data_IF_454025196658
#
_entry.id   IF_454025196658
#
_cell.length_a   1.000
_cell.length_b   1.000
_cell.length_c   1.000
_cell.angle_alpha   90.00
_cell.angle_beta   90.00
_cell.angle_gamma   90.00
#
_symmetry.space_group_name_H-M   'P 1'
#
loop_
_entity.id
_entity.type
_entity.pdbx_description
1 polymer ?
#
# COMPACT_ATOMS: atom_id res chain seq x y z
N UNK A 1 25.94 9.45 7.88
CA UNK A 1 24.70 10.03 7.73
C UNK A 1 23.88 8.41 7.55
N UNK A 2 23.01 7.84 8.37
CA UNK A 2 22.92 6.50 8.31
C UNK A 2 21.55 6.53 7.35
N UNK A 3 21.26 5.43 6.38
CA UNK A 3 20.24 5.42 5.64
C UNK A 3 19.03 4.76 6.13
N UNK A 4 17.96 5.27 5.68
CA UNK A 4 16.24 4.95 6.14
C UNK A 4 16.36 3.34 6.41
N UNK A 5 16.99 2.77 5.67
CA UNK A 5 16.34 1.32 5.58
C UNK A 5 17.40 0.48 6.81
N UNK A 6 18.57 0.87 8.18
CA UNK A 6 19.40 0.36 8.31
C UNK A 6 18.96 0.30 10.12
N UNK A 7 17.94 1.62 10.15
CA UNK A 7 17.70 1.49 11.35
C UNK A 7 16.54 0.67 11.95
N UNK A 8 15.76 0.31 11.28
CA UNK A 8 14.95 -1.56 11.79
C UNK A 8 15.91 -2.32 11.79
N UNK A 9 16.72 -2.37 11.57
CA UNK A 9 17.83 -3.72 11.91
C UNK A 9 18.89 -3.88 12.91
N UNK A 10 19.30 -2.40 13.86
CA UNK A 10 19.94 -2.04 14.33
C UNK A 10 19.07 -1.90 15.67
N UNK A 11 18.15 -1.09 15.24
CA UNK A 11 16.96 -1.32 16.86
C UNK A 11 16.32 -2.70 17.22
N UNK A 12 16.31 -3.94 16.36
CA UNK A 12 16.12 -5.22 16.41
C UNK A 12 17.28 -5.81 16.81
N UNK A 13 18.55 -5.67 16.80
CA UNK A 13 19.86 -5.98 17.04
C UNK A 13 19.62 -5.68 18.81
N UNK A 14 19.85 -4.41 18.87
CA UNK A 14 19.79 -3.93 20.05
C UNK A 14 18.44 -4.40 20.82
N UNK A 15 17.63 -4.63 20.67
CA UNK A 15 16.18 -5.31 21.79
C UNK A 15 16.72 -6.68 21.96
N UNK A 16 17.60 -7.43 21.05
CA UNK A 16 17.58 -8.66 21.70
C UNK A 16 18.66 -8.45 22.41
N UNK A 17 19.88 -7.90 22.07
CA UNK A 17 21.22 -7.92 23.31
C UNK A 17 20.08 -7.41 24.44
N UNK A 18 19.35 -6.58 24.60
CA UNK A 18 19.21 -5.70 25.99
C UNK A 18 18.20 -6.83 26.60
N UNK A 19 17.25 -7.87 25.75
CA UNK A 19 16.70 -8.75 26.54
C UNK A 19 17.60 -9.62 27.18
N UNK A 20 18.74 -10.64 26.42
CA UNK A 20 19.26 -11.53 26.91
C UNK A 20 20.49 -10.62 28.10
N UNK A 21 20.86 -9.70 28.31
CA UNK A 21 21.58 -8.90 29.32
C UNK A 21 20.35 -8.56 30.53
N UNK A 22 19.42 -8.20 30.37
CA UNK A 22 18.56 -8.36 31.35
C UNK A 22 18.36 -9.66 31.86
N UNK A 23 17.71 -10.87 31.29
CA UNK A 23 17.64 -12.32 31.21
C UNK A 23 18.86 -13.27 32.13
N UNK A 24 20.09 -12.45 31.84
CA UNK A 24 21.36 -12.90 32.89
C UNK A 24 21.43 -11.87 34.14
N UNK A 25 21.41 -10.66 34.00
CA UNK A 25 21.76 -9.41 34.61
C UNK A 25 20.76 -10.19 36.21
N UNK A 26 19.32 -9.88 35.83
CA UNK A 26 18.39 -9.83 36.81
C UNK A 26 18.35 -11.36 37.61
N UNK A 27 18.88 -12.43 37.70
CA UNK A 27 18.69 -13.58 38.43
C UNK A 27 20.10 -12.99 39.36
N UNK A 28 21.06 -12.41 38.63
CA UNK A 28 22.40 -12.33 39.54
C UNK A 28 22.27 -10.82 40.40
N UNK A 29 20.94 -10.33 40.50
CA UNK A 29 20.53 -9.16 41.20
C UNK A 29 20.14 -9.25 42.51
N UNK A 30 18.88 -10.55 41.71
CA UNK A 30 18.27 -10.61 43.06
C UNK A 30 18.93 -11.91 44.15
N UNK A 31 20.06 -12.35 43.48
CA UNK A 31 20.83 -13.16 44.58
C UNK A 31 21.89 -12.68 45.40
N UNK A 32 22.17 -11.39 44.98
CA UNK A 32 22.70 -10.15 45.98
C UNK A 32 22.89 -10.60 47.75
N UNK A 33 21.84 -11.15 47.96
CA UNK A 33 21.32 -10.88 49.18
C UNK A 33 22.30 -12.10 50.19
N UNK A 34 22.86 -13.29 49.56
CA UNK A 34 23.81 -14.16 49.98
C UNK A 34 24.93 -14.49 49.76
N UNK A 35 26.16 -13.59 49.55
CA UNK A 35 27.63 -14.17 49.15
C UNK A 35 28.41 -15.16 49.46
N UNK A 36 27.75 -16.11 49.72
CA UNK A 36 28.41 -17.77 49.95
C UNK A 36 29.16 -18.04 48.88
N UNK A 37 30.15 -19.06 48.40
CA UNK A 37 30.55 -19.75 47.28
C UNK A 37 29.83 -20.89 46.78
N UNK A 38 29.05 -21.35 47.91
CA UNK A 38 27.68 -22.36 47.16
C UNK A 38 26.63 -21.84 46.56
N UNK A 39 26.21 -20.31 46.78
CA UNK A 39 25.73 -19.62 45.72
C UNK A 39 26.27 -19.18 44.57
N UNK A 40 27.49 -19.06 44.36
CA UNK A 40 27.53 -18.94 42.63
C UNK A 40 28.12 -20.47 42.66
N UNK A 41 27.86 -21.40 42.63
CA UNK A 41 28.28 -22.54 41.97
C UNK A 41 26.60 -22.88 41.82
N UNK A 42 25.19 -22.75 42.49
CA UNK A 42 23.72 -22.94 42.45
C UNK A 42 23.54 -22.01 41.15
N UNK A 43 24.34 -20.53 41.37
CA UNK A 43 23.55 -19.52 40.00
C UNK A 43 24.04 -19.90 38.77
N UNK A 44 25.57 -20.63 38.72
CA UNK A 44 25.88 -21.11 37.11
C UNK A 44 25.00 -22.17 36.67
N UNK A 45 24.85 -23.27 37.82
CA UNK A 45 24.56 -24.80 37.16
C UNK A 45 22.89 -24.53 36.87
N UNK A 46 22.40 -23.71 37.63
CA UNK A 46 20.26 -23.30 37.47
C UNK A 46 20.35 -22.63 36.57
N UNK A 47 20.86 -21.34 36.30
CA UNK A 47 20.97 -19.76 35.88
C UNK A 47 21.61 -19.79 34.51
N UNK A 48 22.60 -19.82 34.45
CA UNK A 48 23.88 -19.44 33.55
C UNK A 48 23.71 -20.74 32.38
N UNK A 49 23.79 -21.83 32.98
CA UNK A 49 24.58 -22.97 31.92
C UNK A 49 22.77 -23.17 30.71
N UNK A 50 21.72 -23.16 31.76
CA UNK A 50 20.27 -22.74 30.70
C UNK A 50 20.14 -22.25 30.10
N UNK A 51 20.34 -20.51 30.54
CA UNK A 51 20.34 -19.41 29.24
C UNK A 51 21.10 -19.53 28.46
N UNK A 52 22.64 -20.61 28.32
CA UNK A 52 23.13 -20.59 27.21
C UNK A 52 22.67 -21.23 26.35
N UNK A 53 22.23 -22.33 26.61
CA UNK A 53 21.03 -23.33 25.96
C UNK A 53 19.95 -22.48 25.19
N UNK A 54 19.44 -22.23 25.84
CA UNK A 54 18.44 -21.44 25.39
C UNK A 54 18.35 -20.52 24.39
N UNK A 55 19.57 -19.85 24.73
CA UNK A 55 20.21 -18.52 23.42
C UNK A 55 20.54 -19.41 22.35
N UNK A 56 21.21 -20.61 22.55
CA UNK A 56 21.41 -21.76 21.26
C UNK A 56 20.18 -21.96 20.35
N UNK A 57 19.06 -22.85 21.54
CA UNK A 57 17.99 -22.86 20.62
C UNK A 57 17.32 -21.76 20.24
N UNK A 58 17.10 -20.78 20.83
CA UNK A 58 16.61 -19.58 19.91
C UNK A 58 16.89 -18.85 18.77
N UNK A 59 18.66 -18.81 18.80
CA UNK A 59 19.26 -18.73 17.55
C UNK A 59 19.29 -19.33 16.33
N UNK A 60 19.38 -20.50 16.68
CA UNK A 60 19.23 -21.42 15.66
C UNK A 60 18.34 -22.15 15.17
N UNK A 61 16.57 -21.63 15.78
CA UNK A 61 15.36 -21.58 15.54
C UNK A 61 15.31 -20.31 14.76
N UNK A 62 15.62 -19.67 15.30
CA UNK A 62 15.12 -17.86 14.26
C UNK A 62 16.17 -17.75 12.93
N UNK A 63 16.98 -17.91 12.90
CA UNK A 63 17.97 -17.69 12.30
C UNK A 63 17.86 -18.93 10.85
N UNK A 64 17.88 -20.25 11.30
CA UNK A 64 18.09 -21.40 10.50
C UNK A 64 16.59 -22.37 10.24
N UNK A 65 15.97 -22.70 11.66
CA UNK A 65 15.34 -23.51 11.19
C UNK A 65 14.20 -23.35 11.17
N UNK A 66 13.43 -22.38 11.47
CA UNK A 66 12.13 -21.83 10.77
C UNK A 66 11.92 -21.46 9.80
N UNK A 67 13.43 -20.77 8.58
CA UNK A 67 13.41 -20.14 7.26
C UNK A 67 13.52 -21.48 6.52
N UNK A 68 14.25 -23.36 6.80
CA UNK A 68 14.81 -23.46 6.15
C UNK A 68 13.85 -24.46 6.04
N UNK A 69 12.89 -25.11 7.22
CA UNK A 69 12.47 -26.36 7.15
C UNK A 69 11.09 -26.00 7.60
N UNK A 70 10.53 -24.90 8.43
CA UNK A 70 8.68 -24.85 8.46
C UNK A 70 8.19 -24.42 7.47
N UNK A 71 8.94 -23.00 7.04
CA UNK A 71 7.96 -22.50 5.96
C UNK A 71 8.79 -22.71 4.74
N UNK A 72 9.63 -23.65 4.57
CA UNK A 72 9.73 -24.85 3.18
C UNK A 72 8.64 -25.87 3.36
N UNK A 73 7.76 -26.31 3.97
CA UNK A 73 6.83 -27.02 4.30
C UNK A 73 7.27 -28.59 5.02
N UNK A 74 8.56 -28.77 5.49
CA UNK A 74 9.51 -29.84 5.94
C UNK A 74 8.74 -29.50 7.35
N UNK A 75 7.82 -29.68 7.82
CA UNK A 75 7.50 -29.49 9.71
C UNK A 75 8.11 -30.58 10.47
N UNK A 76 7.78 -31.90 9.52
CA UNK A 76 8.30 -32.79 10.66
C UNK A 76 9.76 -33.07 11.02
N UNK A 77 10.52 -32.66 9.89
CA UNK A 77 12.08 -32.59 10.23
C UNK A 77 12.36 -31.48 10.94
N UNK A 78 11.89 -30.31 10.87
CA UNK A 78 11.33 -29.20 12.34
C UNK A 78 11.31 -29.31 13.48
N UNK A 79 10.29 -30.43 13.76
CA UNK A 79 10.07 -31.24 14.74
C UNK A 79 11.08 -32.03 15.35
N UNK A 80 11.51 -33.18 14.24
CA UNK A 80 12.66 -34.44 14.97
C UNK A 80 13.76 -33.26 15.24
N UNK A 81 14.45 -32.41 14.38
CA UNK A 81 15.29 -31.51 15.11
C UNK A 81 15.72 -30.89 16.29
N UNK A 82 14.20 -30.31 16.23
CA UNK A 82 14.19 -29.25 17.97
C UNK A 82 13.99 -31.12 18.98
N UNK A 83 13.11 -31.96 18.60
CA UNK A 83 13.33 -32.89 19.53
C UNK A 83 14.79 -33.64 19.62
N UNK A 84 15.68 -33.55 18.70
CA UNK A 84 17.22 -33.95 19.02
C UNK A 84 17.54 -33.55 20.35
N UNK A 85 17.87 -31.92 19.46
CA UNK A 85 18.19 -30.59 20.59
C UNK A 85 18.07 -30.63 22.09
N UNK A 86 16.81 -30.47 22.39
CA UNK A 86 16.01 -30.48 23.29
C UNK A 86 17.01 -31.52 24.22
N UNK A 87 16.84 -33.21 23.80
CA UNK A 87 17.17 -34.14 24.37
C UNK A 87 18.61 -34.28 24.36
N UNK A 88 19.45 -33.63 23.47
CA UNK A 88 21.43 -33.79 23.67
C UNK A 88 21.44 -32.20 25.15
N UNK A 89 20.71 -31.22 24.99
CA UNK A 89 20.89 -30.53 25.01
C UNK A 89 20.31 -30.48 27.35
N UNK A 90 18.99 -31.06 27.59
CA UNK A 90 18.90 -31.65 28.89
C UNK A 90 19.92 -32.65 28.81
N UNK A 91 20.57 -33.81 28.30
CA UNK A 91 21.18 -34.57 28.80
C UNK A 91 22.62 -33.91 29.17
N UNK A 92 22.84 -32.96 28.29
CA UNK A 92 24.37 -32.30 28.55
C UNK A 92 24.03 -31.34 29.81
N UNK A 93 22.50 -31.00 30.23
CA UNK A 93 22.37 -30.00 31.60
C UNK A 93 22.60 -30.99 33.14
N UNK A 94 22.50 -32.22 32.16
CA UNK A 94 22.38 -33.05 33.55
C UNK A 94 24.26 -33.60 33.82
N UNK A 95 24.81 -33.77 32.90
CA UNK A 95 26.35 -33.73 32.41
C UNK A 95 27.13 -32.85 33.59
N UNK A 96 26.60 -31.27 33.22
CA UNK A 96 27.45 -30.31 33.33
C UNK A 96 27.21 -30.30 35.15
N UNK A 97 25.62 -30.73 35.23
CA UNK A 97 25.18 -30.30 36.87
C UNK A 97 26.21 -31.41 37.43
N UNK A 98 26.11 -32.85 37.29
CA UNK A 98 27.22 -33.49 38.22
C UNK A 98 28.59 -33.42 37.72
N UNK A 99 29.27 -33.18 37.05
CA UNK A 99 30.14 -32.45 36.92
C UNK A 99 30.43 -31.39 37.88
N UNK A 100 29.71 -30.28 37.90
CA UNK A 100 29.58 -29.22 38.90
C UNK A 100 29.39 -29.44 40.33
N UNK A 101 28.89 -30.90 40.24
CA UNK A 101 28.17 -31.09 41.75
C UNK A 101 29.98 -31.69 42.66
N UNK A 102 30.44 -32.66 41.29
CA UNK A 102 31.32 -33.33 41.97
C UNK A 102 33.01 -32.17 41.94
N UNK A 103 32.90 -31.49 41.21
CA UNK A 103 33.87 -30.22 42.05
C UNK A 103 33.62 -29.31 42.48
N UNK A 104 32.61 -29.45 43.39
CA UNK A 104 32.08 -28.84 44.90
C UNK A 104 32.52 -29.48 45.68
N UNK A 105 32.12 -31.11 45.47
CA UNK A 105 32.53 -32.02 46.68
C UNK A 105 34.34 -32.43 46.61
N UNK A 106 34.80 -31.88 46.17
CA UNK A 106 36.56 -32.31 46.21
C UNK A 106 36.94 -30.56 46.85
N UNK A 107 35.64 -29.81 46.79
CA UNK A 107 36.43 -28.40 47.58
C UNK A 107 36.26 -28.66 48.95
N UNK A 108 37.02 -28.31 49.72
CA UNK A 108 36.80 -28.70 51.36
C UNK A 108 36.30 -27.38 51.93
N UNK A 109 34.81 -27.75 52.61
CA UNK A 109 33.97 -26.22 53.08
C UNK A 109 34.63 -25.70 53.67
N UNK A 110 34.07 -24.67 53.70
CA UNK A 110 34.70 -23.50 55.00
C UNK A 110 34.50 -23.41 56.58
N UNK A 111 35.77 -23.24 57.24
CA UNK A 111 35.89 -23.13 58.58
C UNK A 111 34.35 -23.09 59.34
N UNK A 112 33.50 -23.65 59.78
CA UNK A 112 32.44 -22.89 60.40
C UNK A 112 31.06 -22.90 59.40
N UNK A 113 30.93 -23.69 58.43
CA UNK A 113 29.67 -23.94 57.41
C UNK A 113 28.60 -24.54 58.01
N UNK A 114 27.88 -24.18 58.13
CA UNK A 114 26.66 -25.26 58.82
C UNK A 114 26.45 -26.02 57.90
N UNK A 115 26.04 -27.72 58.50
CA UNK A 115 26.26 -28.79 57.90
C UNK A 115 24.71 -28.88 56.65
N UNK A 116 25.16 -29.46 55.38
CA UNK A 116 24.82 -29.37 54.33
C UNK A 116 22.65 -29.86 54.54
N UNK A 117 22.15 -29.13 54.60
CA UNK A 117 20.56 -29.79 54.32
C UNK A 117 20.90 -31.28 54.37
N UNK A 118 19.67 -32.25 54.82
CA UNK A 118 19.97 -33.53 54.81
C UNK A 118 19.21 -33.83 53.57
N UNK A 119 19.36 -34.83 52.45
CA UNK A 119 19.16 -35.20 51.19
C UNK A 119 17.46 -35.56 50.63
N UNK A 120 16.71 -34.34 51.49
CA UNK A 120 15.87 -34.86 50.37
C UNK A 120 15.81 -34.24 48.89
N UNK A 121 16.62 -34.98 48.03
CA UNK A 121 16.57 -34.24 46.85
C UNK A 121 15.75 -34.36 46.34
N UNK A 122 14.96 -33.67 45.40
CA UNK A 122 13.09 -34.03 44.17
C UNK A 122 13.48 -35.18 43.53
N UNK A 123 12.28 -36.38 42.92
CA UNK A 123 12.88 -36.83 42.39
C UNK A 123 13.34 -36.64 41.27
N UNK A 124 14.41 -36.88 40.06
CA UNK A 124 15.39 -36.63 39.08
C UNK A 124 14.22 -36.34 38.40
N UNK A 125 13.27 -37.05 37.49
CA UNK A 125 12.21 -37.02 36.91
C UNK A 125 11.82 -35.54 36.70
N UNK A 126 11.69 -34.86 38.06
CA UNK A 126 10.85 -33.42 38.50
C UNK A 126 12.29 -32.94 37.52
N UNK A 127 13.15 -32.99 37.89
CA UNK A 127 14.23 -32.07 36.97
C UNK A 127 14.48 -32.04 35.40
N UNK A 128 14.16 -33.52 34.96
CA UNK A 128 14.32 -33.54 33.75
C UNK A 128 12.88 -32.87 33.02
N UNK A 129 11.59 -33.11 33.75
CA UNK A 129 10.16 -32.49 32.87
C UNK A 129 10.38 -30.94 33.11
N UNK A 130 11.33 -30.32 34.20
CA UNK A 130 11.18 -29.07 33.90
C UNK A 130 12.59 -28.43 32.88
N UNK A 131 13.49 -28.95 32.70
CA UNK A 131 14.00 -28.75 32.02
C UNK A 131 13.82 -28.67 30.24
N UNK A 132 12.81 -30.13 29.78
CA UNK A 132 12.61 -30.23 29.27
C UNK A 132 10.95 -29.37 27.99
N UNK A 133 10.94 -28.64 29.49
CA UNK A 133 9.78 -27.66 29.46
C UNK A 133 10.10 -26.29 29.17
N UNK A 134 11.33 -25.99 29.81
CA UNK A 134 11.47 -24.95 29.61
C UNK A 134 13.00 -24.40 28.41
N UNK A 135 13.16 -25.67 27.61
CA UNK A 135 13.91 -25.48 26.46
C UNK A 135 12.91 -25.41 25.55
N UNK A 136 11.92 -25.55 25.41
CA UNK A 136 10.74 -25.74 24.52
C UNK A 136 10.28 -24.32 24.28
N UNK A 137 10.62 -22.99 25.20
CA UNK A 137 10.12 -21.93 25.29
C UNK A 137 10.81 -20.97 24.73
N UNK A 138 11.78 -21.26 24.18
CA UNK A 138 13.06 -20.37 23.22
C UNK A 138 12.31 -20.71 22.01
N UNK A 139 12.13 -21.87 21.56
CA UNK A 139 11.17 -22.51 20.10
C UNK A 139 10.23 -21.68 20.04
N UNK A 140 9.09 -21.56 20.77
CA UNK A 140 7.78 -20.88 20.77
C UNK A 140 8.36 -19.31 20.58
N UNK A 141 9.19 -18.57 21.26
CA UNK A 141 9.25 -17.22 20.96
C UNK A 141 10.01 -17.23 19.81
N UNK A 142 10.96 -17.77 18.92
CA UNK A 142 11.41 -17.57 18.24
C UNK A 142 10.49 -17.59 16.99
N UNK A 143 9.45 -19.28 17.02
CA UNK A 143 8.23 -19.02 16.09
C UNK A 143 7.40 -18.32 16.04
N UNK A 144 6.82 -17.32 17.39
CA UNK A 144 6.27 -16.15 16.99
C UNK A 144 7.03 -15.27 16.60
N UNK A 145 7.76 -14.64 17.04
CA UNK A 145 8.77 -13.38 16.35
C UNK A 145 9.17 -13.90 14.68
N UNK A 146 9.18 -15.01 14.37
CA UNK A 146 9.00 -15.18 12.88
C UNK A 146 8.01 -15.03 12.03
N UNK A 147 6.64 -15.74 13.00
CA UNK A 147 5.39 -15.90 12.23
C UNK A 147 5.03 -13.97 12.30
N UNK A 148 5.54 -13.02 12.79
CA UNK A 148 4.94 -12.10 13.04
C UNK A 148 5.77 -11.29 11.82
N UNK A 149 7.17 -11.31 11.78
CA UNK A 149 7.76 -10.52 10.73
C UNK A 149 7.23 -11.23 9.13
N UNK A 150 7.05 -12.69 9.19
CA UNK A 150 6.41 -12.78 7.62
C UNK A 150 5.15 -12.32 7.95
N UNK A 151 4.70 -12.25 8.15
CA UNK A 151 3.19 -11.32 8.38
C UNK A 151 3.24 -9.92 8.09
N UNK A 152 3.82 -9.49 8.65
CA UNK A 152 4.01 -7.91 8.95
C UNK A 152 4.64 -7.62 7.14
N UNK A 153 5.59 -8.46 6.46
CA UNK A 153 6.07 -8.18 4.99
C UNK A 153 5.51 -9.06 4.34
N UNK A 154 4.51 -9.67 4.52
CA UNK A 154 3.85 -9.96 3.13
C UNK A 154 2.23 -9.43 3.05
N UNK A 155 1.75 -8.76 4.43
CA UNK A 155 0.84 -7.56 4.11
C UNK A 155 1.58 -6.41 3.76
N UNK A 156 2.74 -6.04 3.89
CA UNK A 156 3.26 -4.56 3.17
C UNK A 156 3.11 -5.08 1.63
N UNK A 157 3.80 -6.27 1.07
CA UNK A 157 3.74 -6.73 -0.18
C UNK A 157 2.29 -6.67 -0.98
N UNK A 158 1.25 -6.91 -0.28
CA UNK A 158 -0.29 -6.88 -0.12
C UNK A 158 -0.68 -5.67 -0.43
N UNK A 159 -0.45 -4.83 0.49
CA UNK A 159 -0.74 -3.45 -0.18
C UNK A 159 0.13 -2.66 -1.31
N UNK A 160 1.26 -2.93 -1.52
CA UNK A 160 1.73 -2.46 -2.50
C UNK A 160 1.62 -2.72 -3.86
N UNK A 161 1.46 -4.21 -3.85
CA UNK A 161 0.48 -4.85 -4.93
C UNK A 161 -0.95 -4.22 -5.33
N UNK A 162 -2.05 -3.95 -4.13
CA UNK A 162 -3.39 -3.77 -4.40
C UNK A 162 -3.07 -1.94 -5.00
N UNK A 163 -1.81 -1.11 -4.51
CA UNK A 163 -1.42 -0.17 -5.12
C UNK A 163 -0.97 0.42 -6.62
N UNK A 164 -0.26 -0.41 -6.92
CA UNK A 164 0.14 -0.94 -8.14
C UNK A 164 -0.63 -1.33 -9.16
N UNK A 165 -1.85 -2.18 -8.82
CA UNK A 165 -2.92 -2.67 -9.60
C UNK A 165 -3.77 -1.59 -10.10
N UNK A 166 -3.58 -0.79 -8.77
CA UNK A 166 -4.80 0.76 -8.53
C UNK A 166 -4.16 1.39 -9.58
N UNK A 167 -3.00 1.77 -9.57
CA UNK A 167 -2.60 2.98 -10.20
C UNK A 167 -2.65 3.01 -12.05
N UNK A 168 -2.15 1.33 -11.91
CA UNK A 168 -1.97 0.62 -13.88
C UNK A 168 -3.95 0.88 -14.10
N UNK A 169 -4.74 0.44 -13.27
CA UNK A 169 -5.94 0.25 -13.50
C UNK A 169 -6.48 2.23 -13.91
N UNK A 170 -6.21 2.68 -12.92
CA UNK A 170 -6.41 4.19 -13.36
C UNK A 170 -5.50 5.10 -14.61
N UNK A 171 -4.38 4.55 -14.66
CA UNK A 171 -3.24 4.91 -15.94
C UNK A 171 -4.80 4.45 -17.84
N UNK A 172 -4.82 2.75 -17.56
CA UNK A 172 -5.90 2.35 -18.07
C UNK A 172 -6.79 3.20 -19.03
N UNK A 173 -7.86 3.65 -17.58
CA UNK A 173 -8.83 4.58 -17.81
C UNK A 173 -8.70 5.86 -18.51
N UNK A 174 -7.42 6.46 -18.11
CA UNK A 174 -6.98 7.68 -18.40
C UNK A 174 -6.50 7.63 -19.73
N UNK A 175 -6.23 6.39 -20.41
CA UNK A 175 -5.68 6.14 -21.85
C UNK A 175 -6.41 5.66 -22.82
N UNK A 176 -8.10 5.31 -22.18
CA UNK A 176 -8.91 4.86 -23.30
C UNK A 176 -9.99 5.97 -23.40
N UNK A 177 -9.42 7.29 -23.09
CA UNK A 177 -10.13 8.71 -23.68
C UNK A 177 -10.05 9.23 -25.09
N UNK A 178 -8.85 9.02 -25.98
CA UNK A 178 -8.25 9.40 -26.41
C UNK A 178 -7.79 9.37 -27.85
N UNK A 179 -7.54 7.80 -28.43
CA UNK A 179 -7.40 7.61 -29.99
C UNK A 179 -8.16 8.25 -30.89
N UNK A 180 -9.15 7.68 -30.63
CA UNK A 180 -10.40 8.52 -31.46
C UNK A 180 -10.37 10.04 -31.72
N UNK A 181 -10.57 10.87 -30.79
CA UNK A 181 -10.60 12.17 -31.03
C UNK A 181 -9.29 12.76 -32.04
N UNK A 182 -7.88 12.09 -31.83
CA UNK A 182 -7.24 12.73 -32.10
C UNK A 182 -7.13 12.16 -33.82
N UNK A 183 -7.87 11.02 -34.28
CA UNK A 183 -7.85 10.50 -35.53
C UNK A 183 -9.12 11.46 -36.54
N UNK A 184 -9.78 11.98 -35.53
CA UNK A 184 -10.98 12.65 -35.84
C UNK A 184 -10.84 14.15 -36.70
N UNK A 185 -9.68 14.84 -35.29
CA UNK A 185 -8.90 15.73 -35.36
C UNK A 185 -8.28 16.00 -36.52
N UNK A 186 -7.21 15.46 -37.21
CA UNK A 186 -6.63 15.31 -38.45
C UNK A 186 -7.22 14.87 -39.72
N UNK A 187 -8.81 14.12 -39.23
CA UNK A 187 -9.09 14.11 -40.61
C UNK A 187 -9.92 15.33 -40.75
N UNK A 188 -10.16 15.88 -40.05
CA UNK A 188 -10.63 17.00 -40.08
C UNK A 188 -9.87 18.16 -40.87
N UNK A 189 -8.95 18.36 -40.54
CA UNK A 189 -7.61 19.39 -40.88
C UNK A 189 -6.99 18.95 -42.08
N UNK A 190 -7.33 17.39 -42.93
CA UNK A 190 -6.60 16.85 -43.79
C UNK A 190 -8.19 17.79 -44.90
N UNK A 191 -9.26 17.44 -44.76
CA UNK A 191 -10.35 18.25 -45.42
C UNK A 191 -10.61 19.62 -45.13
N UNK A 192 -10.00 20.42 -44.35
CA UNK A 192 -9.58 22.09 -44.74
C UNK A 192 -8.35 22.55 -45.14
N UNK A 193 -7.71 21.59 -45.71
CA UNK A 193 -6.87 22.37 -46.26
C UNK A 193 -6.91 22.71 -47.83
N UNK A 194 -7.75 22.11 -48.44
CA UNK A 194 -8.16 22.47 -49.68
C UNK A 194 -9.35 23.69 -49.37
N UNK A 195 -9.93 23.61 -48.32
CA UNK A 195 -11.10 24.13 -48.30
C UNK A 195 -10.59 25.84 -47.75
N UNK A 196 -10.19 25.61 -47.27
CA UNK A 196 -9.13 26.88 -45.66
C UNK A 196 -7.90 26.61 -45.04
N UNK A 197 -6.73 27.04 -45.83
CA UNK A 197 -5.44 26.61 -46.02
C UNK A 197 -5.24 27.47 -44.15
N UNK A 198 -5.68 28.52 -43.73
CA UNK A 198 -5.55 29.22 -43.06
C UNK A 198 -5.86 28.69 -41.40
N UNK A 199 -7.20 28.64 -41.84
CA UNK A 199 -8.28 27.38 -40.93
C UNK A 199 -7.52 26.36 -40.48
N UNK A 200 -7.03 25.24 -41.49
CA UNK A 200 -6.05 24.56 -41.32
C UNK A 200 -4.91 24.31 -40.40
N UNK A 201 -4.02 25.65 -40.42
CA UNK A 201 -2.78 25.92 -39.86
C UNK A 201 -3.68 26.23 -38.21
N UNK A 202 -4.30 27.02 -38.29
CA UNK A 202 -4.40 27.40 -37.12
C UNK A 202 -5.07 26.36 -36.10
N UNK A 203 -6.04 24.80 -36.77
CA UNK A 203 -6.28 23.77 -36.20
C UNK A 203 -5.39 22.77 -35.78
N UNK A 204 -4.62 22.66 -37.13
CA UNK A 204 -2.93 22.20 -36.83
C UNK A 204 -2.66 22.83 -35.08
N UNK A 205 -2.19 24.10 -35.12
CA UNK A 205 -1.60 24.85 -33.47
C UNK A 205 -2.63 24.46 -32.24
N UNK A 206 -3.92 24.37 -32.87
CA UNK A 206 -4.90 24.35 -31.57
C UNK A 206 -4.56 22.74 -31.44
N UNK A 207 -4.29 22.09 -31.99
CA UNK A 207 -4.51 19.97 -31.83
C UNK A 207 -2.86 19.92 -31.04
N UNK A 208 -1.91 20.86 -31.67
CA UNK A 208 -0.69 20.71 -31.15
C UNK A 208 -0.62 21.03 -29.51
N UNK A 209 -1.41 22.47 -29.34
CA UNK A 209 -1.17 22.74 -27.72
C UNK A 209 -1.50 21.52 -27.01
N UNK A 210 -3.31 21.01 -27.33
CA UNK A 210 -3.88 19.80 -26.58
C UNK A 210 -2.73 18.76 -26.28
N UNK A 211 -2.72 17.91 -27.72
CA UNK A 211 -1.40 16.97 -27.68
C UNK A 211 -0.29 17.59 -26.23
N UNK A 212 0.64 19.05 -26.47
CA UNK A 212 1.21 18.78 -25.42
C UNK A 212 1.10 18.92 -23.75
N UNK A 213 -0.59 19.52 -23.73
CA UNK A 213 -1.33 19.03 -22.36
C UNK A 213 -1.33 17.91 -22.07
N UNK A 214 -1.76 16.69 -22.96
CA UNK A 214 -2.07 15.70 -22.73
C UNK A 214 -0.44 14.44 -22.98
N UNK A 215 0.04 15.08 -22.90
CA UNK A 215 1.93 14.32 -23.02
C UNK A 215 2.58 14.41 -21.80
N UNK A 216 2.50 15.72 -21.57
CA UNK A 216 3.47 16.20 -20.45
C UNK A 216 2.74 17.02 -19.37
N UNK A 217 1.49 17.17 -19.27
CA UNK A 217 0.86 17.69 -18.10
C UNK A 217 0.30 16.88 -17.45
N UNK A 218 -0.69 15.80 -18.30
CA UNK A 218 -1.42 15.05 -17.28
C UNK A 218 -0.49 13.56 -16.88
N UNK A 219 0.71 13.79 -16.66
CA UNK A 219 1.43 12.40 -15.89
C UNK A 219 1.70 12.77 -14.48
N UNK A 220 1.49 13.75 -13.97
CA UNK A 220 0.94 14.26 -12.39
C UNK A 220 0.11 13.61 -12.22
N UNK A 221 -0.28 13.60 -10.99
CA UNK A 221 -1.80 12.75 -10.14
C UNK A 221 -2.83 13.86 -10.18
N UNK A 222 -2.57 15.15 -10.42
CA UNK A 222 -3.54 16.43 -10.28
C UNK A 222 -2.57 17.39 -10.74
N UNK A 223 -3.54 18.33 -11.56
CA UNK A 223 -3.34 19.66 -12.52
C UNK A 223 -3.99 20.94 -11.48
N UNK A 224 -3.54 21.83 -11.76
CA UNK A 224 -4.12 23.12 -11.50
C UNK A 224 -5.57 23.45 -12.16
N UNK A 225 -6.21 23.65 -11.55
CA UNK A 225 -7.78 23.68 -12.45
C UNK A 225 -7.74 24.66 -13.19
N UNK A 226 -7.16 25.91 -13.17
CA UNK A 226 -6.63 26.71 -14.61
C UNK A 226 -6.18 26.43 -15.77
N UNK A 227 -5.37 25.20 -15.35
CA UNK A 227 -4.39 24.01 -16.52
C UNK A 227 -6.05 23.41 -17.20
N UNK A 228 -6.49 22.98 -16.71
CA UNK A 228 -7.79 22.02 -17.03
C UNK A 228 -8.63 22.47 -17.94
N UNK A 229 -9.04 24.03 -17.25
CA UNK A 229 -10.20 25.11 -17.95
C UNK A 229 -9.25 25.18 -19.10
N UNK A 230 -8.63 26.02 -19.03
CA UNK A 230 -7.70 26.31 -20.36
C UNK A 230 -7.56 24.92 -21.65
N UNK A 231 -7.81 23.61 -20.64
CA UNK A 231 -7.40 22.36 -22.09
C UNK A 231 -9.01 22.51 -22.26
N UNK A 232 -10.28 22.55 -21.38
CA UNK A 232 -11.40 22.16 -21.95
C UNK A 232 -11.79 23.66 -22.86
N UNK A 233 -11.36 25.00 -22.69
CA UNK A 233 -11.73 25.87 -23.57
C UNK A 233 -11.01 25.75 -25.39
N UNK A 234 -10.00 25.71 -25.16
CA UNK A 234 -9.03 24.93 -26.45
C UNK A 234 -9.66 23.92 -27.21
N UNK A 235 -10.02 22.42 -26.29
CA UNK A 235 -11.16 21.65 -26.86
C UNK A 235 -12.34 21.91 -27.40
N UNK A 236 -13.22 22.78 -26.66
CA UNK A 236 -14.49 23.01 -27.10
C UNK A 236 -14.14 24.27 -28.94
N UNK A 237 -13.32 24.86 -28.36
CA UNK A 237 -12.94 25.50 -29.67
C UNK A 237 -12.78 25.03 -30.63
N UNK A 238 -11.38 24.06 -30.37
CA UNK A 238 -11.65 23.13 -31.73
C UNK A 238 -12.74 22.11 -31.94
N UNK A 239 -13.32 21.56 -31.31
CA UNK A 239 -14.85 20.87 -31.61
C UNK A 239 -15.72 21.81 -32.18
N UNK A 240 -16.15 22.85 -32.40
CA UNK A 240 -16.80 24.27 -32.73
C UNK A 240 -16.10 24.22 -34.31
N UNK A 241 -15.13 24.23 -34.29
CA UNK A 241 -14.57 24.37 -35.82
C UNK A 241 -15.21 23.31 -36.93
N UNK A 242 -15.54 22.22 -36.19
CA UNK A 242 -16.65 21.23 -37.40
C UNK A 242 -17.88 20.93 -37.02
N UNK A 243 -18.30 21.90 -36.65
CA UNK A 243 -19.49 22.41 -36.57
C UNK A 243 -20.56 23.02 -37.54
N UNK A 244 -21.64 22.74 -38.04
CA UNK A 244 -22.60 23.76 -38.56
C UNK A 244 -23.17 24.47 -38.25
N UNK A 245 -23.59 25.68 -38.81
CA UNK A 245 -24.34 26.62 -38.69
C UNK A 245 -25.73 26.50 -37.80
N UNK A 246 -26.13 24.69 -37.91
CA UNK A 246 -26.99 24.33 -37.15
C UNK A 246 -26.60 24.10 -35.62
N UNK A 247 -25.72 24.18 -35.23
CA UNK A 247 -24.78 24.08 -33.93
C UNK A 247 -24.89 25.07 -33.37
N UNK A 248 -25.30 25.64 -32.20
CA UNK A 248 -24.90 26.57 -31.04
C UNK A 248 -24.39 25.61 -29.74
N UNK A 249 -23.06 26.34 -29.74
CA UNK A 249 -22.07 25.68 -28.78
C UNK A 249 -21.92 26.91 -27.79
N UNK A 250 -22.40 26.85 -26.07
CA UNK A 250 -22.00 28.15 -25.37
C UNK A 250 -21.22 27.27 -24.15
N UNK A 251 -19.95 28.00 -23.62
CA UNK A 251 -19.36 27.50 -22.96
C UNK A 251 -18.68 28.87 -21.80
N UNK A 252 -19.31 28.21 -20.84
CA UNK A 252 -18.53 29.47 -19.25
C UNK A 252 -18.06 29.17 -18.40
N UNK A 253 -17.01 29.47 -18.49
CA UNK A 253 -15.68 28.69 -17.84
C UNK A 253 -15.09 30.31 -17.02
N UNK A 254 -15.37 29.98 -15.72
CA UNK A 254 -14.77 31.04 -15.05
C UNK A 254 -12.84 31.18 -15.22
N UNK A 255 -12.49 32.16 -14.53
CA UNK A 255 -11.50 32.76 -14.24
C UNK A 255 -10.77 32.18 -13.26
N UNK A 256 -10.50 31.31 -12.40
CA UNK A 256 -9.96 30.86 -11.21
C UNK A 256 -8.75 31.48 -10.74
N UNK A 257 -9.04 32.11 -9.47
CA UNK A 257 -7.74 32.78 -8.55
C UNK A 257 -7.65 32.10 -7.70
N UNK A 258 -6.91 31.03 -7.36
CA UNK A 258 -6.37 29.89 -6.49
C UNK A 258 -6.19 28.62 -6.62
N UNK A 259 -5.57 27.97 -5.76
CA UNK A 259 -4.84 26.68 -5.97
C UNK A 259 -5.29 25.46 -6.19
N UNK A 260 -6.65 25.38 -6.79
CA UNK A 260 -7.42 24.22 -7.04
C UNK A 260 -6.87 23.06 -7.72
N UNK A 261 -6.72 22.11 -7.39
CA UNK A 261 -6.22 20.85 -8.05
C UNK A 261 -7.06 19.67 -8.25
N UNK A 262 -6.96 19.63 -9.63
CA UNK A 262 -7.94 18.37 -9.96
C UNK A 262 -7.05 17.33 -10.72
N UNK A 263 -7.57 15.61 -10.47
CA UNK A 263 -7.31 14.93 -11.79
C UNK A 263 -7.08 15.55 -13.08
N UNK A 264 -6.18 15.29 -13.95
CA UNK A 264 -5.78 15.75 -15.27
C UNK A 264 -7.26 15.06 -16.26
N UNK A 265 -7.40 15.68 -17.15
CA UNK A 265 -9.04 15.46 -18.27
C UNK A 265 -10.23 14.41 -17.05
N UNK A 266 -10.50 15.25 -16.12
CA UNK A 266 -11.71 15.08 -15.28
C UNK A 266 -13.04 15.45 -16.44
N UNK A 267 -13.12 16.49 -16.28
CA UNK A 267 -14.62 17.14 -17.40
C UNK A 267 -14.50 16.57 -18.77
N UNK A 268 -13.65 16.38 -19.26
CA UNK A 268 -13.12 16.50 -21.00
C UNK A 268 -14.19 15.19 -21.04
N UNK A 269 -14.43 14.33 -20.71
CA UNK A 269 -15.34 12.73 -20.72
C UNK A 269 -16.57 13.45 -20.93
N UNK A 270 -17.08 14.43 -20.26
CA UNK A 270 -18.95 14.66 -20.33
C UNK A 270 -18.65 15.79 -21.46
N UNK A 271 -17.32 16.78 -21.94
CA UNK A 271 -18.14 16.99 -22.80
C UNK A 271 -17.77 16.51 -24.09
N UNK A 272 -16.53 15.27 -23.76
CA UNK A 272 -16.85 14.59 -25.37
C UNK A 272 -18.30 13.65 -25.73
N UNK A 273 -18.82 13.36 -24.45
CA UNK A 273 -20.13 13.04 -24.64
C UNK A 273 -21.21 13.75 -24.70
N UNK A 274 -21.41 14.86 -24.51
CA UNK A 274 -22.55 16.11 -24.82
C UNK A 274 -22.16 16.42 -26.70
N UNK A 275 -20.61 16.32 -27.14
CA UNK A 275 -20.57 16.57 -28.68
C UNK A 275 -20.95 15.58 -29.32
N UNK A 276 -20.61 14.04 -28.78
CA UNK A 276 -21.15 13.03 -29.15
C UNK A 276 -22.42 12.74 -29.97
N UNK A 277 -23.27 12.95 -28.63
CA UNK A 277 -24.74 13.17 -28.15
C UNK A 277 -25.69 13.92 -28.69
N UNK A 278 -25.26 15.04 -28.54
CA UNK A 278 -25.52 16.68 -28.96
C UNK A 278 -25.28 17.29 -30.12
N UNK A 279 -25.07 16.80 -30.94
CA UNK A 279 -24.63 17.33 -32.45
C UNK A 279 -25.81 16.42 -33.44
N UNK A 280 -26.54 16.60 -34.25
CA UNK A 280 -27.21 16.32 -35.53
C UNK A 280 -26.88 17.59 -36.90
N UNK A 281 -26.13 16.42 -37.80
CA UNK A 281 -26.17 16.59 -38.90
C UNK A 281 -27.37 17.36 -39.71
N UNK A 282 -28.89 17.30 -39.52
CA UNK A 282 -29.95 17.70 -39.68
C UNK A 282 -30.93 18.46 -38.99
N UNK A 283 -30.76 18.41 -37.49
CA UNK A 283 -31.75 19.37 -37.09
C UNK A 283 -30.95 20.56 -36.30
N UNK A 284 -31.46 21.33 -35.48
CA UNK A 284 -30.43 21.72 -34.57
C UNK A 284 -30.26 21.45 -33.41
N UNK A 285 -28.88 21.86 -33.06
CA UNK A 285 -28.13 21.24 -32.05
C UNK A 285 -28.18 22.54 -30.84
N UNK A 286 -27.92 22.14 -29.56
CA UNK A 286 -27.56 23.40 -28.81
C UNK A 286 -26.91 22.53 -27.95
N UNK A 287 -25.59 22.96 -27.07
CA UNK A 287 -24.56 22.54 -26.07
C UNK A 287 -24.50 23.76 -25.42
N UNK A 288 -24.49 23.41 -24.14
CA UNK A 288 -23.86 24.40 -23.11
C UNK A 288 -23.07 23.79 -21.84
N UNK A 289 -21.83 24.42 -21.56
CA UNK A 289 -21.17 24.16 -20.30
C UNK A 289 -20.87 24.77 -19.93
N UNK A 290 -20.77 24.83 -18.45
CA UNK A 290 -20.94 25.61 -17.12
C UNK A 290 -19.53 25.14 -16.44
N UNK A 291 -18.97 25.69 -15.55
CA UNK A 291 -17.86 25.23 -14.74
C UNK A 291 -18.69 26.30 -13.26
N UNK A 292 -18.28 26.42 -12.20
CA UNK A 292 -18.86 27.24 -10.96
C UNK A 292 -17.47 26.63 -10.05
N UNK A 293 -17.21 27.11 -8.71
CA UNK A 293 -16.39 27.63 -7.99
C UNK A 293 -16.83 27.92 -7.17
N UNK A 294 -17.47 27.22 -5.75
CA UNK A 294 -18.23 27.96 -4.79
C UNK A 294 -17.23 27.31 -3.53
N UNK A 295 -16.62 28.04 -3.07
CA UNK A 295 -15.23 27.84 -1.67
C UNK A 295 -14.60 26.46 -2.47
N UNK A 296 -14.58 25.20 -1.39
CA UNK A 296 -13.96 23.97 -1.77
C UNK A 296 -14.49 23.31 -3.08
N UNK A 297 -16.22 23.35 -3.27
CA UNK A 297 -16.68 22.46 -4.18
C UNK A 297 -16.84 23.30 -5.50
N UNK A 298 -16.27 22.14 -6.43
CA UNK A 298 -16.57 22.63 -8.19
C UNK A 298 -17.54 21.62 -8.19
N UNK A 299 -18.64 22.34 -8.99
CA UNK A 299 -19.45 22.07 -10.26
C UNK A 299 -18.94 21.96 -11.26
N UNK A 300 -19.87 21.00 -11.98
CA UNK A 300 -19.62 21.05 -13.71
C UNK A 300 -20.97 20.75 -14.36
N UNK A 301 -20.74 20.92 -14.97
CA UNK A 301 -22.42 20.65 -16.07
C UNK A 301 -22.71 20.89 -17.33
N UNK A 302 -22.99 19.98 -17.89
CA UNK A 302 -23.14 19.80 -19.26
C UNK A 302 -24.58 19.33 -20.01
N UNK A 303 -25.07 20.09 -20.45
CA UNK A 303 -26.38 20.17 -21.29
C UNK A 303 -26.47 19.89 -22.88
N UNK A 304 -27.19 18.92 -23.50
CA UNK A 304 -26.99 19.05 -25.02
C UNK A 304 -28.38 18.50 -25.08
N UNK A 305 -28.77 18.87 -26.78
CA UNK A 305 -30.15 18.23 -27.06
C UNK A 305 -29.77 17.06 -27.37
N UNK A 306 -30.87 16.20 -26.79
CA UNK A 306 -30.80 14.49 -26.61
C UNK A 306 -31.59 14.12 -28.05
N UNK A 307 -30.78 13.48 -28.90
CA UNK A 307 -31.05 12.56 -29.96
C UNK A 307 -30.92 11.41 -29.96
N UNK A 308 -32.35 10.80 -29.83
CA UNK A 308 -32.45 9.16 -29.24
C UNK A 308 -32.25 8.35 -30.50
N UNK A 309 -31.12 7.66 -29.76
CA UNK A 309 -30.21 6.88 -31.27
C UNK A 309 -31.04 5.45 -31.25
N UNK A 310 -30.84 5.15 -32.68
CA UNK A 310 -31.70 4.36 -33.52
C UNK A 310 -30.87 2.84 -32.62
N UNK A 311 -31.66 1.62 -32.38
CA UNK A 311 -30.76 0.15 -31.53
C UNK A 311 -29.93 -0.48 -32.42
N UNK A 312 -29.11 0.13 -33.82
CA UNK A 312 -28.31 -0.22 -34.23
C UNK A 312 -26.78 0.80 -34.07
N UNK A 313 -26.60 1.89 -33.31
CA UNK A 313 -25.82 2.75 -33.00
C UNK A 313 -25.67 2.48 -31.71
N UNK A 314 -25.69 1.42 -30.86
CA UNK A 314 -25.88 1.37 -29.29
C UNK A 314 -24.07 0.84 -29.54
N UNK A 315 -23.28 0.60 -30.35
CA UNK A 315 -22.26 0.36 -30.14
C UNK A 315 -21.27 1.31 -29.57
N UNK A 316 -20.61 1.05 -28.57
CA UNK A 316 -19.34 2.39 -27.94
C UNK A 316 -20.28 3.54 -26.72
N UNK A 317 -21.73 3.37 -26.96
CA UNK A 317 -22.27 4.13 -25.95
C UNK A 317 -22.31 3.71 -24.26
N UNK A 318 -21.84 4.82 -23.77
CA UNK A 318 -21.65 4.89 -22.21
C UNK A 318 -20.46 4.18 -21.47
N UNK A 319 -19.55 3.93 -22.29
CA UNK A 319 -18.42 3.23 -21.64
C UNK A 319 -17.89 4.87 -20.91
N UNK A 320 -17.80 5.69 -21.89
CA UNK A 320 -16.45 7.32 -21.26
C UNK A 320 -17.53 7.24 -19.66
N UNK A 321 -18.51 7.79 -19.50
CA UNK A 321 -19.24 7.81 -18.20
C UNK A 321 -19.15 6.69 -17.06
N UNK A 322 -19.57 5.06 -17.36
CA UNK A 322 -18.98 4.33 -16.95
C UNK A 322 -17.72 4.86 -16.14
N UNK A 323 -17.03 4.76 -16.85
CA UNK A 323 -15.19 4.94 -16.88
C UNK A 323 -15.18 5.95 -15.72
N UNK A 324 -15.88 7.16 -16.50
CA UNK A 324 -15.28 8.72 -15.31
C UNK A 324 -16.22 8.34 -13.89
N UNK A 325 -17.18 7.85 -13.63
CA UNK A 325 -17.95 7.66 -12.71
C UNK A 325 -16.96 6.14 -12.17
N UNK A 326 -16.34 5.55 -12.27
CA UNK A 326 -15.36 4.29 -11.74
C UNK A 326 -14.40 5.11 -11.14
N UNK A 327 -13.74 6.11 -11.98
CA UNK A 327 -12.55 7.19 -11.43
C UNK A 327 -13.05 8.05 -10.70
N UNK A 328 -13.87 8.97 -10.81
CA UNK A 328 -14.34 9.17 -9.24
C UNK A 328 -14.66 8.50 -8.17
N UNK A 329 -14.99 7.61 -7.98
CA UNK A 329 -15.14 6.47 -6.99
C UNK A 329 -13.96 6.50 -5.79
N UNK A 330 -12.86 6.21 -6.90
CA UNK A 330 -11.70 5.78 -6.76
C UNK A 330 -10.58 6.88 -6.36
N UNK A 331 -11.00 8.46 -6.89
CA UNK A 331 -10.18 9.51 -6.24
C UNK A 331 -10.89 10.06 -5.54
N UNK A 332 -12.29 10.35 -5.45
CA UNK A 332 -13.30 10.69 -4.38
C UNK A 332 -14.46 10.33 -3.80
N UNK A 333 -13.86 9.20 -2.67
CA UNK A 333 -14.53 8.42 -2.43
C UNK A 333 -15.64 9.46 -1.20
N UNK A 334 -16.52 9.30 -1.51
CA UNK A 334 -17.92 10.10 -0.91
C UNK A 334 -17.68 11.43 -0.56
N UNK A 335 -16.88 12.01 -1.86
CA UNK A 335 -16.51 13.12 -2.23
C UNK A 335 -16.86 13.67 -3.56
N UNK A 336 -18.21 13.07 -4.31
CA UNK A 336 -18.38 13.36 -5.62
C UNK A 336 -19.86 13.21 -5.37
N UNK A 337 -20.38 14.09 -6.58
CA UNK A 337 -22.15 13.57 -6.59
C UNK A 337 -21.56 13.70 -8.38
N UNK A 338 -22.17 12.54 -8.95
CA UNK A 338 -22.35 12.36 -10.30
C UNK A 338 -23.70 12.04 -10.17
N UNK A 339 -24.16 13.29 -11.25
CA UNK A 339 -25.69 12.73 -11.68
C UNK A 339 -26.19 12.95 -13.29
N UNK A 340 -26.86 12.30 -14.06
CA UNK A 340 -27.46 12.68 -15.45
C UNK A 340 -28.67 11.90 -15.67
N UNK A 341 -29.51 12.89 -16.22
CA UNK A 341 -30.83 12.80 -16.47
C UNK A 341 -31.57 13.34 -18.05
N UNK A 342 -32.12 12.84 -18.52
CA UNK A 342 -33.05 13.21 -19.77
C UNK A 342 -34.27 14.14 -19.04
N UNK A 343 -34.34 15.51 -19.77
CA UNK A 343 -35.55 16.52 -19.39
C UNK A 343 -35.98 16.65 -21.01
N UNK A 344 -37.13 16.05 -21.14
CA UNK A 344 -37.53 16.92 -22.22
C UNK A 344 -37.01 16.12 -23.40
N UNK A 345 -36.27 17.20 -24.28
CA UNK A 345 -35.50 17.06 -25.26
C UNK A 345 -33.70 17.57 -25.18
N UNK A 346 -33.76 16.99 -23.97
CA UNK A 346 -32.32 17.82 -22.95
C UNK A 346 -31.79 16.93 -22.68
N UNK A 347 -30.95 16.18 -22.54
CA UNK A 347 -29.71 15.46 -21.54
C UNK A 347 -28.88 16.84 -20.98
N UNK A 348 -29.07 16.49 -19.33
CA UNK A 348 -28.01 17.42 -18.20
C UNK A 348 -27.44 16.06 -17.62
N UNK A 349 -26.02 16.93 -17.05
CA UNK A 349 -25.03 15.54 -16.61
C UNK A 349 -24.90 17.16 -15.68
N UNK A 350 -24.87 16.70 -14.05
CA UNK A 350 -23.63 17.28 -13.12
C UNK A 350 -23.10 16.47 -12.57
N UNK A 351 -21.75 17.12 -12.54
CA UNK A 351 -20.51 16.43 -11.77
C UNK A 351 -20.52 17.75 -10.90
N UNK A 352 -20.47 17.13 -9.41
CA UNK A 352 -19.59 17.90 -8.22
C UNK A 352 -18.22 17.44 -7.72
N UNK A 353 -17.78 17.87 -6.91
CA UNK A 353 -16.50 17.41 -6.37
C UNK A 353 -15.91 18.27 -5.32
N UNK A 354 -15.57 17.54 -4.36
CA UNK A 354 -15.43 18.02 -3.03
C UNK A 354 -14.12 18.32 -2.98
N UNK A 355 -12.86 19.03 -3.04
CA UNK A 355 -11.46 19.24 -3.25
C UNK A 355 -10.64 19.65 -1.73
N UNK A 356 -11.41 19.63 -0.93
CA UNK A 356 -10.98 20.31 0.66
C UNK A 356 -9.97 19.18 0.96
N UNK A 357 -8.91 18.85 1.32
CA UNK A 357 -8.29 17.83 1.55
C UNK A 357 -8.86 16.86 3.01
N UNK A 358 -8.59 15.62 2.71
CA UNK A 358 -9.04 14.89 4.11
C UNK A 358 -8.43 14.64 4.71
#
# INVERSE_FOLDING_TARGET
MWTTSEKPALLRTGLHLLVWILLIIFPFFLSQGESSPADYHRLIKYTLVPMVFYAIIFYLNYLLLIDTLLFRKRAWLFLLINLALITCFTWLHFEIKELINLLRDLSPPPPGSPPLPGKNKPPVQLFIYKDLISMGIPIIIAFALKINEKWSSTEAEKQEREKDILNTELQNLKYQLQPHFFFNSLNNIYALIERSPSLAQETVHSLAKLMRYLLYDTDTPRVSLSDEIGFMRQYVELMKLRLSDKAKVEADFPEVSGTYEVPPLLFISLIENAFKHGISATQNSELSFRLEVIGPMIRFSAENTNFPKSEKDKSGSGIGLINLRKRLGLIYPDRHYFHSRVEGSRYLVVLEINTSAA
#
